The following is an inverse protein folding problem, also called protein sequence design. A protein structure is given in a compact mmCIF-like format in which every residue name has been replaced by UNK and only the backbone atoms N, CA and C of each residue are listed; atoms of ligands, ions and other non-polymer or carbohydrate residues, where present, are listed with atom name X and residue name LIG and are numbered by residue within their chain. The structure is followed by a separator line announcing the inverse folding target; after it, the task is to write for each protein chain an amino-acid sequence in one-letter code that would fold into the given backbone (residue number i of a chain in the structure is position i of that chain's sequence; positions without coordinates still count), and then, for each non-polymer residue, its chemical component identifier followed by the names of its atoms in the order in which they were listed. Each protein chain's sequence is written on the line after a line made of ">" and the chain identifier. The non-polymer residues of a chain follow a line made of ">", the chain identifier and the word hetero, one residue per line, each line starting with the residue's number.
data_IF_528040927995
#
_entry.id   IF_528040927995
#
_cell.length_a   1.000
_cell.length_b   1.000
_cell.length_c   1.000
_cell.angle_alpha   90.00
_cell.angle_beta   90.00
_cell.angle_gamma   90.00
#
_symmetry.space_group_name_H-M   'P 1'
#
loop_
_entity.id
_entity.type
_entity.pdbx_description
1 polymer ?
#
# COMPACT_ATOMS: atom_id res chain seq x y z
N UNK A 1 -7.57 15.58 4.72
CA UNK A 1 -7.43 14.61 5.38
C UNK A 1 -7.22 16.09 6.78
N UNK A 2 -5.85 16.34 6.96
CA UNK A 2 -4.95 17.36 7.49
C UNK A 2 -5.67 18.73 7.53
N UNK A 3 -5.84 19.26 6.45
CA UNK A 3 -6.78 20.48 6.26
C UNK A 3 -8.01 20.89 6.77
N UNK A 4 -8.57 19.33 7.12
CA UNK A 4 -10.06 19.18 7.30
C UNK A 4 -10.39 18.97 8.63
N UNK A 5 -8.79 19.16 9.44
CA UNK A 5 -8.44 19.15 11.02
C UNK A 5 -8.52 17.40 11.27
N UNK A 6 -8.34 16.26 10.57
CA UNK A 6 -8.76 15.13 11.40
C UNK A 6 -6.88 15.03 11.72
N UNK A 7 -7.14 14.37 12.64
CA UNK A 7 -5.74 13.34 13.07
C UNK A 7 -4.91 12.04 12.19
N UNK A 8 -4.02 12.41 11.45
CA UNK A 8 -3.32 11.37 10.65
C UNK A 8 -2.50 10.52 11.14
N UNK A 9 -2.20 8.99 11.06
CA UNK A 9 -0.73 8.60 11.56
C UNK A 9 -0.28 8.07 10.14
N UNK A 10 0.82 8.45 9.97
CA UNK A 10 1.50 8.10 8.53
C UNK A 10 2.71 7.03 9.34
N UNK A 11 2.37 5.65 8.42
CA UNK A 11 3.61 4.89 8.85
C UNK A 11 4.39 4.06 6.94
N UNK A 12 5.39 4.58 7.17
CA UNK A 12 5.85 3.93 6.28
C UNK A 12 7.61 3.35 6.24
N UNK A 13 8.31 2.46 5.79
CA UNK A 13 9.41 2.23 6.17
C UNK A 13 10.61 3.24 5.24
N UNK A 14 9.88 3.52 4.24
CA UNK A 14 10.80 4.24 3.49
C UNK A 14 11.35 3.80 2.65
N UNK A 15 10.94 2.52 2.17
CA UNK A 15 12.43 1.71 1.36
C UNK A 15 11.95 2.10 -0.17
N UNK A 16 10.94 3.44 -0.25
CA UNK A 16 11.15 3.57 -1.79
C UNK A 16 10.56 5.31 -1.81
N UNK A 17 10.13 5.24 -0.42
CA UNK A 17 10.10 6.81 0.27
C UNK A 17 10.28 7.72 0.27
N UNK A 18 10.46 8.98 0.82
CA UNK A 18 11.47 9.83 1.39
C UNK A 18 10.41 10.94 2.44
N UNK A 19 10.98 11.20 3.56
CA UNK A 19 10.55 12.01 4.78
C UNK A 19 10.56 13.60 3.76
N UNK A 20 10.94 13.95 3.00
CA UNK A 20 11.14 15.55 1.99
C UNK A 20 9.78 15.34 1.33
N UNK A 21 9.10 14.11 1.18
CA UNK A 21 7.61 14.54 0.71
C UNK A 21 6.62 14.97 1.56
N UNK A 22 6.74 14.65 3.00
CA UNK A 22 5.63 14.84 3.82
C UNK A 22 6.33 16.10 4.72
N UNK A 23 7.45 16.52 4.61
CA UNK A 23 8.45 17.69 5.30
C UNK A 23 7.28 18.90 5.85
N UNK A 24 6.63 19.48 4.95
CA UNK A 24 5.25 20.30 5.21
C UNK A 24 4.68 19.86 6.36
N UNK A 25 4.21 18.95 6.32
CA UNK A 25 3.62 18.07 7.42
C UNK A 25 4.17 17.55 8.92
N UNK A 26 5.03 17.44 9.05
CA UNK A 26 5.96 17.16 10.00
C UNK A 26 5.77 17.73 11.37
N UNK A 27 5.08 19.26 11.16
CA UNK A 27 5.19 20.29 12.09
C UNK A 27 3.74 20.47 12.24
N UNK A 28 2.85 19.92 12.26
CA UNK A 28 1.55 19.60 12.06
C UNK A 28 0.71 18.66 13.44
N UNK A 29 0.44 19.42 14.01
CA UNK A 29 0.25 18.76 15.85
C UNK A 29 -0.84 17.53 15.60
N UNK A 30 -1.70 17.39 14.28
CA UNK A 30 -2.44 16.19 14.19
C UNK A 30 -1.69 15.55 13.19
N UNK A 31 -0.54 15.48 12.89
CA UNK A 31 0.27 14.74 11.85
C UNK A 31 1.20 13.45 12.91
N UNK A 32 1.16 12.33 12.65
CA UNK A 32 2.42 11.50 13.47
C UNK A 32 3.03 10.81 12.30
N UNK A 33 4.34 10.52 12.43
CA UNK A 33 5.27 9.34 11.18
C UNK A 33 5.69 8.84 12.32
N UNK A 34 5.59 7.50 11.92
CA UNK A 34 6.00 6.48 12.33
C UNK A 34 6.49 5.18 11.36
N UNK A 35 7.87 5.43 11.02
CA UNK A 35 9.20 4.61 11.09
C UNK A 35 9.13 3.22 11.03
N UNK A 36 8.04 2.37 10.18
CA UNK A 36 7.64 1.22 10.70
C UNK A 36 7.25 0.39 8.77
N UNK A 37 7.81 -0.74 9.01
CA UNK A 37 7.08 -1.84 8.12
C UNK A 37 5.97 -2.83 8.24
N UNK A 38 4.70 -2.21 7.71
CA UNK A 38 3.47 -2.86 8.15
C UNK A 38 3.65 -4.68 8.12
N UNK A 39 4.37 -5.03 7.19
CA UNK A 39 4.88 -6.53 6.97
C UNK A 39 5.34 -6.79 8.56
N UNK A 40 5.95 -6.23 9.30
CA UNK A 40 6.15 -6.57 10.70
C UNK A 40 4.80 -6.45 11.81
N UNK A 41 5.04 -6.97 13.07
CA UNK A 41 3.88 -6.65 14.07
C UNK A 41 3.83 -5.13 14.34
N UNK A 42 2.57 -4.47 13.79
CA UNK A 42 2.40 -2.63 13.76
C UNK A 42 2.25 -2.59 15.49
N UNK A 43 2.76 -1.04 15.36
CA UNK A 43 2.85 -0.71 16.51
C UNK A 43 1.57 -0.59 17.25
N UNK A 44 1.51 -0.37 18.24
CA UNK A 44 0.10 -0.66 19.45
C UNK A 44 -0.16 1.20 18.83
N UNK A 45 -1.66 1.55 17.87
CA UNK A 45 -2.32 2.60 18.05
C UNK A 45 -3.49 2.57 19.15
N UNK A 46 -3.48 3.98 19.94
CA UNK A 46 -4.50 3.93 20.83
C UNK A 46 -5.21 4.51 19.98
N UNK A 47 -6.97 4.81 20.87
CA UNK A 47 -7.57 5.28 20.40
C UNK A 47 -8.61 5.09 19.19
N UNK A 48 -9.33 5.75 18.71
CA UNK A 48 -10.31 5.29 17.44
C UNK A 48 -9.37 5.80 16.48
N UNK A 49 -10.21 4.61 15.27
CA UNK A 49 -9.04 5.17 14.05
C UNK A 49 -10.45 4.88 13.05
N UNK A 50 -10.90 5.89 12.32
CA UNK A 50 -11.81 6.12 11.56
C UNK A 50 -11.86 5.37 10.10
N UNK A 51 -10.36 5.57 9.61
CA UNK A 51 -10.34 4.95 8.31
C UNK A 51 -9.13 4.37 8.74
N UNK A 52 -8.43 3.35 7.55
CA UNK A 52 -6.87 2.80 6.96
C UNK A 52 -7.31 2.99 5.67
N UNK A 53 -6.06 3.67 5.14
CA UNK A 53 -5.64 3.87 3.69
C UNK A 53 -4.03 3.35 3.22
N UNK A 54 -4.61 1.93 3.02
CA UNK A 54 -3.34 1.13 2.85
C UNK A 54 -2.98 0.93 1.31
N UNK A 55 -1.44 2.34 0.95
CA UNK A 55 -1.13 2.97 -0.46
C UNK A 55 0.55 2.36 -0.34
N UNK A 56 0.55 1.54 0.79
CA UNK A 56 2.34 1.29 1.07
C UNK A 56 2.00 -0.09 0.21
N UNK A 57 3.14 0.17 -1.29
CA UNK A 57 3.74 -0.71 -1.77
C UNK A 57 4.40 0.03 -2.99
N UNK A 58 5.77 -0.67 -3.15
CA UNK A 58 6.68 -0.28 -4.51
C UNK A 58 5.73 -0.41 -5.70
N UNK A 59 5.62 0.42 -6.52
CA UNK A 59 4.88 1.16 -7.89
C UNK A 59 5.47 1.09 -8.87
N UNK A 60 6.74 1.27 -9.10
CA UNK A 60 6.96 1.83 -10.08
C UNK A 60 7.36 0.15 -11.03
N UNK A 61 7.23 0.35 -12.43
CA UNK A 61 7.73 -0.61 -13.10
C UNK A 61 9.07 -0.43 -13.94
N UNK A 62 9.74 0.51 -13.43
CA UNK A 62 10.72 0.89 -14.18
C UNK A 62 12.08 0.03 -13.24
N UNK A 63 12.92 -0.66 -14.28
CA UNK A 63 13.79 -1.19 -13.14
C UNK A 63 14.85 -0.55 -13.25
N UNK A 64 15.16 0.66 -13.96
CA UNK A 64 16.64 1.25 -13.62
C UNK A 64 15.99 2.27 -12.21
N UNK A 65 14.71 2.25 -11.60
CA UNK A 65 14.55 3.13 -10.96
C UNK A 65 15.17 2.62 -9.62
N UNK A 66 15.04 3.12 -8.17
CA UNK A 66 15.49 2.55 -7.14
C UNK A 66 14.29 2.50 -6.17
N UNK A 67 13.25 3.01 -6.63
CA UNK A 67 11.67 2.37 -6.28
C UNK A 67 10.94 1.66 -7.00
N UNK A 68 11.72 0.99 -7.96
CA UNK A 68 10.92 0.07 -8.92
C UNK A 68 10.68 -1.19 -7.55
N UNK A 69 9.17 -1.90 -8.00
CA UNK A 69 9.00 -3.16 -7.72
C UNK A 69 9.35 -4.41 -8.38
N UNK A 70 10.26 -4.02 -9.19
CA UNK A 70 11.37 -5.07 -9.62
C UNK A 70 12.29 -5.33 -8.92
N UNK A 71 13.13 -4.37 -8.60
CA UNK A 71 14.04 -4.41 -7.63
C UNK A 71 13.37 -4.52 -5.81
N UNK A 72 12.62 -4.68 -5.65
CA UNK A 72 12.30 -4.76 -4.24
C UNK A 72 10.64 -6.04 -4.46
N UNK A 73 11.30 -7.43 -5.33
CA UNK A 73 10.08 -8.40 -5.08
C UNK A 73 9.13 -8.77 -4.24
N UNK A 74 10.06 -9.30 -3.33
CA UNK A 74 9.76 -9.58 -1.62
C UNK A 74 8.79 -8.76 -0.64
N UNK A 75 9.64 -7.62 -0.53
CA UNK A 75 9.12 -6.60 -0.34
C UNK A 75 7.69 -6.26 -0.79
N UNK A 76 7.48 -6.20 -2.23
CA UNK A 76 6.26 -5.80 -2.50
C UNK A 76 5.11 -6.88 -2.48
N UNK A 77 5.68 -8.28 -2.52
CA UNK A 77 4.51 -9.45 -2.67
C UNK A 77 3.89 -9.41 -1.08
N UNK A 78 5.06 -9.33 -0.06
CA UNK A 78 4.84 -8.89 1.41
C UNK A 78 4.00 -8.24 1.89
N UNK A 79 4.04 -7.04 1.73
CA UNK A 79 3.53 -5.68 1.40
C UNK A 79 2.12 -5.80 1.26
N UNK A 80 1.92 -6.26 -0.13
CA UNK A 80 0.20 -6.58 -0.13
C UNK A 80 -0.34 -7.61 0.37
N UNK A 81 0.52 -8.60 0.46
CA UNK A 81 -0.04 -10.01 1.48
C UNK A 81 -0.43 -9.81 2.83
N UNK A 82 0.77 -10.00 3.49
CA UNK A 82 1.06 -10.03 4.94
C UNK A 82 0.87 -8.44 5.43
N UNK A 83 1.37 -7.68 5.05
CA UNK A 83 1.02 -5.91 5.15
C UNK A 83 -0.98 -5.72 5.14
N UNK A 84 -1.30 -5.78 3.88
CA UNK A 84 -2.64 -5.71 3.99
C UNK A 84 -3.47 -6.79 4.66
N UNK A 85 -2.86 -7.95 5.10
CA UNK A 85 -3.72 -9.33 6.19
C UNK A 85 -3.44 -8.13 7.62
N UNK A 86 -2.86 -7.44 8.04
CA UNK A 86 -2.20 -7.02 9.63
C UNK A 86 -3.20 -5.88 9.64
N UNK A 87 -3.11 -4.81 8.33
CA UNK A 87 -4.47 -3.77 8.72
C UNK A 87 -5.46 -3.93 8.47
N UNK A 88 -5.87 -5.25 7.46
CA UNK A 88 -7.40 -5.59 7.92
C UNK A 88 -7.33 -6.36 9.61
N UNK A 89 -6.40 -6.76 10.36
CA UNK A 89 -6.82 -7.37 11.10
C UNK A 89 -7.28 -6.34 12.71
N UNK A 90 -6.54 -5.24 12.14
CA UNK A 90 -6.29 -3.79 12.87
C UNK A 90 -7.98 -2.96 12.49
N UNK A 91 -7.87 -3.18 11.48
CA UNK A 91 -9.31 -2.29 10.71
C UNK A 91 -10.47 -3.00 11.27
N UNK A 92 -10.43 -4.23 11.78
CA UNK A 92 -11.81 -5.13 12.53
C UNK A 92 -11.62 -4.59 13.77
N UNK A 93 -10.47 -4.86 14.16
CA UNK A 93 -9.94 -4.79 15.52
C UNK A 93 -10.87 -3.25 16.26
N UNK A 94 -10.30 -2.16 15.19
CA UNK A 94 -10.97 -0.75 15.40
C UNK A 94 -12.39 -0.09 14.72
N UNK A 95 -12.93 -1.39 14.32
CA UNK A 95 -13.82 -1.10 13.21
C UNK A 95 -14.24 0.13 13.02
N UNK A 96 -12.73 0.04 12.09
CA UNK A 96 -12.59 1.21 10.60
C UNK A 96 -13.10 0.93 9.51
N UNK A 97 -12.98 1.58 8.53
CA UNK A 97 -13.11 1.67 7.17
C UNK A 97 -11.88 1.40 6.70
N UNK A 98 -11.74 0.44 5.80
CA UNK A 98 -10.01 -0.07 4.79
C UNK A 98 -10.19 0.52 3.76
N UNK A 99 -9.35 1.08 2.87
CA UNK A 99 -9.11 1.45 1.20
C UNK A 99 -8.57 1.12 0.85
N UNK A 100 -8.31 0.56 -0.01
CA UNK A 100 -6.87 -0.65 -0.59
C UNK A 100 -6.37 -0.11 -1.38
N UNK A 101 -4.88 0.68 -2.17
CA UNK A 101 -4.58 1.09 -3.55
C UNK A 101 -4.86 -0.41 -4.42
N UNK A 102 -5.52 -0.76 -5.10
CA UNK A 102 -5.16 -1.59 -6.27
C UNK A 102 -4.47 -1.18 -7.16
N UNK A 103 -5.03 -1.43 -8.57
CA UNK A 103 -4.23 -1.22 -9.42
C UNK A 103 -4.77 -1.94 -10.67
N UNK A 104 -4.43 -1.14 -12.08
CA UNK A 104 -5.64 -2.07 -13.59
C UNK A 104 -4.32 -3.20 -13.79
N UNK A 105 -3.04 -3.03 -12.69
CA UNK A 105 -2.14 -4.34 -13.44
C UNK A 105 -2.60 -5.54 -12.67
N UNK A 106 -3.44 -5.69 -11.90
CA UNK A 106 -4.48 -6.96 -11.20
C UNK A 106 -5.08 -7.56 -12.66
N UNK A 107 -5.44 -7.12 -13.91
CA UNK A 107 -5.62 -7.43 -14.96
C UNK A 107 -4.59 -7.64 -16.27
N UNK A 108 -2.86 -7.42 -15.60
CA UNK A 108 -2.13 -8.09 -16.52
C UNK A 108 -2.05 -7.97 -17.76
N UNK A 109 -1.83 -8.21 -18.61
CA UNK A 109 -1.98 -7.65 -20.17
C UNK A 109 -3.62 -7.68 -20.80
N UNK A 110 -4.28 -6.98 -20.49
CA UNK A 110 -5.64 -7.32 -20.46
C UNK A 110 -6.35 -7.15 -22.07
N UNK A 111 -7.56 -7.87 -22.59
CA UNK A 111 -7.47 -7.96 -23.49
C UNK A 111 -9.22 -7.59 -24.16
N UNK A 112 -9.56 -6.76 -22.84
CA UNK A 112 -10.55 -5.55 -23.53
C UNK A 112 -10.44 -4.66 -22.19
N UNK A 113 -10.96 -3.49 -22.86
CA UNK A 113 -11.27 -2.15 -22.71
C UNK A 113 -12.02 -1.27 -22.79
N UNK A 114 -12.68 -0.68 -21.82
CA UNK A 114 -12.34 -0.40 -20.72
C UNK A 114 -12.61 -1.82 -19.60
N UNK A 115 -11.81 -2.16 -18.52
CA UNK A 115 -12.25 -3.62 -17.96
C UNK A 115 -13.18 -3.45 -16.59
N UNK A 116 -14.14 -4.09 -16.58
CA UNK A 116 -14.78 -4.62 -15.69
C UNK A 116 -14.38 -5.46 -14.80
N UNK A 117 -15.37 -5.37 -13.65
CA UNK A 117 -15.08 -5.96 -12.83
C UNK A 117 -14.82 -7.67 -12.63
N UNK A 118 -16.11 -7.80 -13.14
CA UNK A 118 -15.96 -9.39 -13.42
C UNK A 118 -14.88 -9.96 -14.59
N UNK A 119 -13.86 -8.72 -15.36
CA UNK A 119 -12.99 -9.66 -16.27
C UNK A 119 -11.49 -10.04 -15.32
N UNK A 120 -11.83 -11.43 -15.71
CA UNK A 120 -10.65 -12.06 -15.01
C UNK A 120 -9.26 -12.04 -15.35
N UNK A 121 -8.93 -10.94 -16.23
CA UNK A 121 -7.37 -10.42 -16.33
C UNK A 121 -6.76 -11.80 -17.47
N UNK A 122 -5.61 -11.16 -17.46
CA UNK A 122 -4.85 -11.86 -18.33
C UNK A 122 -3.04 -11.51 -17.92
N UNK A 123 -3.00 -12.45 -16.85
CA UNK A 123 -1.21 -11.71 -16.03
C UNK A 123 -0.83 -13.01 -16.49
N UNK A 124 0.60 -12.81 -16.39
CA UNK A 124 1.55 -13.73 -16.57
C UNK A 124 2.03 -13.79 -15.69
N UNK A 125 1.79 -15.15 -14.55
CA UNK A 125 2.60 -15.41 -13.66
C UNK A 125 4.07 -15.55 -13.04
N UNK A 126 4.62 -15.82 -14.60
CA UNK A 126 6.30 -16.03 -15.05
C UNK A 126 7.16 -14.80 -15.12
N UNK A 127 6.25 -13.87 -15.37
CA UNK A 127 6.48 -12.58 -15.54
C UNK A 127 7.41 -11.45 -14.45
N UNK A 128 8.06 -10.75 -15.22
CA UNK A 128 9.06 -9.82 -13.96
C UNK A 128 8.02 -8.87 -13.55
N UNK A 129 6.75 -8.65 -13.61
CA UNK A 129 5.76 -7.45 -13.20
C UNK A 129 4.98 -8.96 -11.94
N UNK A 130 4.75 -9.66 -12.12
CA UNK A 130 3.80 -10.95 -11.44
C UNK A 130 3.76 -10.72 -10.21
N UNK A 131 5.03 -10.29 -9.23
CA UNK A 131 5.14 -9.79 -8.14
C UNK A 131 4.51 -8.91 -7.28
N UNK A 132 4.19 -8.03 -8.41
CA UNK A 132 3.16 -6.48 -8.21
C UNK A 132 1.63 -7.27 -8.67
N UNK A 133 1.60 -7.52 -10.21
CA UNK A 133 0.43 -7.94 -10.10
C UNK A 133 -0.65 -9.02 -9.74
N UNK A 134 0.18 -10.13 -8.90
CA UNK A 134 0.26 -11.24 -8.07
C UNK A 134 -0.17 -10.90 -6.46
N UNK A 135 0.54 -9.47 -6.07
CA UNK A 135 0.46 -9.27 -5.20
C UNK A 135 -0.55 -8.05 -4.66
N UNK A 136 -0.92 -7.21 -5.54
CA UNK A 136 -2.39 -6.86 -5.63
C UNK A 136 -3.60 -7.18 -6.35
N UNK A 137 -3.32 -8.37 -6.71
CA UNK A 137 -4.47 -9.63 -6.91
C UNK A 137 -5.14 -10.20 -5.57
N UNK A 138 -3.96 -10.45 -4.68
CA UNK A 138 -4.26 -10.91 -3.27
C UNK A 138 -4.88 -10.01 -2.21
N UNK A 139 -4.44 -8.72 -2.38
CA UNK A 139 -5.15 -7.60 -1.68
C UNK A 139 -6.30 -7.67 -1.87
#
# INVERSE_FOLDING_TARGET
>A
LLAEGKKVICIDNLITGSKDNIADTLANRNFVFINHDVISALPKIDGEISGIFHLASPASPNAKSPRSYINHPIETLMVNSLGTKRLLDLSREKNSIFVYASSSEIYGDPQISPQTEDYFGNVNPNGARSVHDEGKRFG
#
